data_IF_109147370522
#
_entry.id   IF_109147370522
#
_cell.length_a   1.000
_cell.length_b   1.000
_cell.length_c   1.000
_cell.angle_alpha   90.00
_cell.angle_beta   90.00
_cell.angle_gamma   90.00
#
_symmetry.space_group_name_H-M   'P 1'
#
loop_
_entity.id
_entity.type
_entity.pdbx_description
1 polymer ?
#
# COMPACT_ATOMS: atom_id res chain seq x y z
N UNK A 1 2.32 -2.46 18.11
CA UNK A 1 2.65 -1.75 17.52
C UNK A 1 2.27 -0.62 16.59
N UNK A 2 1.30 -0.73 15.77
CA UNK A 2 0.56 0.05 15.03
C UNK A 2 0.54 1.74 15.61
N UNK A 3 0.13 1.70 16.84
CA UNK A 3 0.02 2.87 17.34
C UNK A 3 0.75 4.34 17.55
N UNK A 4 2.38 3.47 17.35
CA UNK A 4 3.40 4.30 18.06
C UNK A 4 3.94 5.09 16.78
N UNK A 5 3.15 5.36 15.80
CA UNK A 5 4.09 6.31 14.42
C UNK A 5 2.93 7.19 13.98
N UNK A 6 1.66 7.16 15.06
CA UNK A 6 0.59 8.07 13.90
C UNK A 6 1.51 9.94 13.70
N UNK A 7 1.93 9.98 14.72
CA UNK A 7 2.66 11.53 14.29
C UNK A 7 4.11 11.47 13.75
N UNK A 8 4.63 10.64 13.40
CA UNK A 8 5.83 10.51 12.14
C UNK A 8 5.10 10.95 10.63
N UNK A 9 5.75 11.67 10.27
CA UNK A 9 5.90 12.37 8.77
C UNK A 9 6.03 11.07 7.91
N UNK A 10 4.98 10.93 6.84
CA UNK A 10 4.75 9.94 5.97
C UNK A 10 6.23 9.77 5.21
N UNK A 11 6.83 11.10 4.70
CA UNK A 11 8.27 10.74 3.95
C UNK A 11 9.42 9.89 5.02
N UNK A 12 8.94 9.85 6.28
CA UNK A 12 9.92 9.54 7.42
C UNK A 12 9.86 8.32 7.62
N UNK A 13 8.29 7.84 7.67
CA UNK A 13 7.89 6.38 7.57
C UNK A 13 7.95 5.69 6.42
N UNK A 14 7.93 6.28 5.46
CA UNK A 14 8.49 5.54 4.07
C UNK A 14 9.77 5.53 4.16
N UNK A 15 10.45 6.38 4.42
CA UNK A 15 12.25 6.05 4.32
C UNK A 15 12.47 4.60 4.86
N UNK A 16 11.57 4.75 6.28
CA UNK A 16 12.01 3.61 7.13
C UNK A 16 11.86 2.22 7.03
N UNK A 17 10.35 2.18 6.08
CA UNK A 17 10.15 1.01 5.46
C UNK A 17 10.85 0.73 4.42
N UNK A 18 11.47 1.64 3.36
CA UNK A 18 12.20 0.84 2.46
C UNK A 18 13.53 0.21 2.74
N UNK A 19 14.18 0.99 4.29
CA UNK A 19 15.27 0.20 4.59
C UNK A 19 15.31 -0.79 5.22
N UNK A 20 13.80 -1.02 5.89
CA UNK A 20 13.65 -2.35 6.76
C UNK A 20 13.61 -3.71 5.72
N UNK A 21 12.67 -2.94 4.56
CA UNK A 21 12.61 -4.27 3.55
C UNK A 21 14.02 -4.40 1.98
N UNK A 22 14.77 -3.81 2.54
CA UNK A 22 15.99 -4.12 1.63
C UNK A 22 15.69 -2.74 -0.31
N UNK A 23 14.46 -1.96 0.11
CA UNK A 23 14.09 -1.25 -1.23
C UNK A 23 15.58 0.05 -1.57
N UNK A 24 15.86 0.06 -1.45
CA UNK A 24 17.25 0.84 -1.74
C UNK A 24 16.37 2.51 -1.29
N UNK A 25 17.44 3.54 -1.62
CA UNK A 25 16.88 4.89 -0.78
C UNK A 25 15.83 5.37 -1.36
N UNK A 26 15.50 5.43 -2.59
CA UNK A 26 14.29 5.62 -3.47
C UNK A 26 13.24 4.25 -3.65
N UNK A 27 13.57 3.39 -3.16
CA UNK A 27 12.20 2.60 -3.53
C UNK A 27 12.35 2.30 -5.19
N UNK A 28 13.05 2.32 -6.06
CA UNK A 28 13.15 2.75 -7.42
C UNK A 28 11.92 3.79 -8.35
N UNK A 29 11.97 4.58 -7.50
CA UNK A 29 10.98 5.91 -8.56
C UNK A 29 12.09 6.47 -9.43
N UNK A 30 13.10 6.87 -9.17
CA UNK A 30 13.87 7.97 -9.79
C UNK A 30 14.33 6.56 -11.60
N UNK A 31 14.01 5.12 -11.30
CA UNK A 31 14.76 4.57 -12.48
C UNK A 31 13.90 4.82 -13.40
N UNK A 32 14.47 4.86 -14.81
CA UNK A 32 13.66 4.77 -16.18
C UNK A 32 13.09 3.88 -16.76
N UNK A 33 13.62 2.43 -16.41
CA UNK A 33 13.30 1.20 -15.99
C UNK A 33 12.75 0.46 -15.73
N UNK A 34 11.35 -0.02 -15.23
CA UNK A 34 11.05 -1.36 -14.31
C UNK A 34 11.00 -2.76 -14.80
N UNK A 35 11.51 -3.47 -14.21
CA UNK A 35 11.42 -4.88 -14.69
C UNK A 35 10.22 -5.43 -13.48
N UNK A 36 9.04 -6.01 -13.91
CA UNK A 36 8.35 -6.41 -13.17
C UNK A 36 8.00 -7.79 -13.46
N UNK A 37 8.60 -8.77 -13.04
CA UNK A 37 8.12 -10.48 -13.29
C UNK A 37 6.56 -10.73 -13.17
N UNK A 38 5.96 -10.59 -14.19
CA UNK A 38 5.23 -11.39 -14.53
C UNK A 38 5.28 -12.93 -14.29
N UNK A 39 4.96 -13.64 -13.32
CA UNK A 39 5.49 -15.02 -13.35
C UNK A 39 6.68 -15.22 -14.08
N UNK A 40 7.44 -16.17 -14.64
CA UNK A 40 8.43 -16.64 -15.52
C UNK A 40 8.95 -15.25 -16.23
N UNK A 41 7.77 -14.50 -16.76
CA UNK A 41 8.65 -13.74 -18.06
C UNK A 41 8.88 -12.53 -17.28
N UNK A 42 10.46 -12.08 -17.34
CA UNK A 42 10.84 -10.37 -16.83
C UNK A 42 10.03 -9.58 -18.38
N UNK A 43 9.15 -8.82 -17.84
CA UNK A 43 8.48 -7.77 -18.55
C UNK A 43 9.38 -6.16 -18.26
N UNK A 44 10.34 -5.81 -19.24
CA UNK A 44 10.81 -4.42 -18.71
C UNK A 44 9.79 -2.83 -19.80
N UNK A 45 9.49 -2.12 -18.90
CA UNK A 45 8.69 -0.86 -19.18
C UNK A 45 9.03 0.35 -18.70
N UNK A 46 8.77 1.28 -19.58
CA UNK A 46 9.32 2.51 -18.84
C UNK A 46 8.73 2.86 -17.90
N UNK A 47 9.60 3.83 -16.36
CA UNK A 47 8.54 4.39 -15.67
C UNK A 47 7.71 5.56 -15.62
N UNK A 48 6.79 5.35 -16.34
CA UNK A 48 5.74 6.03 -16.18
C UNK A 48 5.25 7.09 -15.02
N UNK A 49 4.45 8.28 -15.18
CA UNK A 49 4.28 9.50 -14.44
C UNK A 49 3.13 8.58 -13.26
N UNK A 50 2.07 8.16 -14.37
CA UNK A 50 1.03 7.17 -13.69
C UNK A 50 1.72 5.79 -13.03
N UNK A 51 1.98 5.17 -13.53
CA UNK A 51 2.85 4.02 -12.63
C UNK A 51 4.12 4.64 -11.26
N UNK A 52 4.71 5.79 -11.21
CA UNK A 52 5.14 6.30 -9.95
C UNK A 52 3.76 6.33 -9.24
N UNK A 53 2.46 7.61 -9.37
CA UNK A 53 1.83 7.71 -8.78
C UNK A 53 0.83 6.43 -8.12
N UNK A 54 1.12 5.26 -8.98
CA UNK A 54 0.50 3.78 -8.16
C UNK A 54 1.09 3.14 -7.08
N UNK A 55 2.69 2.75 -7.94
CA UNK A 55 3.29 2.78 -6.41
C UNK A 55 3.57 3.66 -5.54
N UNK A 56 3.11 5.33 -5.52
CA UNK A 56 3.42 5.40 -4.31
C UNK A 56 2.15 5.46 -3.27
N UNK A 57 1.22 5.26 -4.15
CA UNK A 57 -0.04 4.90 -3.18
C UNK A 57 -0.48 3.03 -2.53
N UNK A 58 0.28 3.19 -2.94
CA UNK A 58 0.83 1.12 -2.51
C UNK A 58 1.45 1.57 -1.89
N UNK A 59 3.00 1.93 -1.20
CA UNK A 59 3.84 1.60 -0.63
C UNK A 59 2.91 2.57 0.73
N UNK A 60 2.04 3.47 -0.04
CA UNK A 60 1.70 4.20 1.23
C UNK A 60 0.25 3.23 2.06
N UNK A 61 -0.12 2.47 1.41
CA UNK A 61 -1.25 1.68 2.03
C UNK A 61 -0.13 0.69 3.00
N UNK A 62 1.04 0.34 2.38
CA UNK A 62 2.11 -1.02 3.26
C UNK A 62 1.81 -0.04 4.65
N UNK A 63 2.34 1.21 4.44
CA UNK A 63 2.54 2.37 5.53
C UNK A 63 1.28 2.29 6.96
N UNK A 64 -0.15 2.63 6.17
CA UNK A 64 -1.02 2.67 6.47
C UNK A 64 -1.48 1.32 7.68
N UNK A 65 -1.58 0.08 6.30
CA UNK A 65 -2.70 -0.82 6.93
C UNK A 65 -1.70 -1.90 7.87
N UNK A 66 0.11 -1.45 7.74
CA UNK A 66 0.74 -2.38 8.40
C UNK A 66 1.00 -3.96 7.68
N UNK A 67 0.36 -4.22 6.43
CA UNK A 67 0.90 -5.66 6.27
C UNK A 67 1.96 -5.49 5.42
N UNK A 68 3.01 -6.27 5.63
CA UNK A 68 4.50 -6.11 5.26
C UNK A 68 4.52 -6.80 3.99
N UNK A 69 6.33 -6.62 3.16
CA UNK A 69 6.20 -7.08 1.94
C UNK A 69 6.60 -8.61 1.28
N UNK A 70 5.65 -9.38 2.35
CA UNK A 70 6.30 -10.30 2.02
C UNK A 70 5.02 -11.11 1.18
N UNK A 71 5.26 -12.75 0.44
CA UNK A 71 4.09 -13.43 -0.37
C UNK A 71 2.88 -13.08 0.42
N UNK A 72 2.45 -13.44 1.53
CA UNK A 72 1.23 -13.50 2.35
C UNK A 72 1.23 -11.97 2.54
N UNK A 73 1.68 -11.18 3.07
CA UNK A 73 1.30 -9.68 3.24
C UNK A 73 1.15 -8.86 1.44
N UNK A 74 1.93 -9.61 1.25
CA UNK A 74 1.60 -8.62 -0.18
C UNK A 74 -0.18 -9.35 -0.95
N UNK A 75 -0.26 -10.33 -0.58
CA UNK A 75 -1.67 -10.84 -0.85
C UNK A 75 -2.83 -10.36 0.19
N UNK A 76 -2.60 -9.96 1.14
CA UNK A 76 -3.33 -9.29 2.85
C UNK A 76 -3.17 -7.76 1.68
N UNK A 77 -2.47 -6.99 1.70
CA UNK A 77 -2.57 -5.93 1.14
C UNK A 77 -3.25 -5.58 -0.47
N UNK A 78 -3.24 -6.57 -1.62
CA UNK A 78 -4.10 -6.88 -2.15
C UNK A 78 -5.46 -7.21 -2.15
N UNK A 79 -5.33 -7.80 -1.52
CA UNK A 79 -7.08 -7.76 -0.88
C UNK A 79 -8.05 -6.88 -0.48
N UNK A 80 -6.75 -6.08 -0.04
CA UNK A 80 -7.96 -4.76 0.98
C UNK A 80 -7.72 -3.85 -0.25
N UNK A 81 -6.69 -3.51 -0.85
CA UNK A 81 -6.72 -2.59 -2.32
C UNK A 81 -7.91 -3.31 -3.28
N UNK A 82 -8.16 -4.30 -3.43
CA UNK A 82 -9.20 -5.09 -4.21
C UNK A 82 -10.61 -4.29 -3.63
N UNK A 83 -10.50 -4.81 -2.63
CA UNK A 83 -12.13 -4.29 -1.78
C UNK A 83 -12.54 -3.07 -1.66
N UNK A 84 -11.31 -2.20 -1.15
CA UNK A 84 -11.42 -0.53 -1.00
C UNK A 84 -11.62 -0.19 -2.40
N UNK A 85 -10.90 -0.78 -3.28
CA UNK A 85 -11.28 -0.18 -5.15
C UNK A 85 -10.23 -0.06 -5.40
N UNK A 86 -9.42 -0.37 -7.11
CA UNK A 86 -8.62 0.00 -7.90
C UNK A 86 -8.58 1.15 -8.60
N UNK A 87 -9.99 1.28 -8.57
CA UNK A 87 -10.53 2.42 -9.84
C UNK A 87 -9.93 1.77 -11.58
N UNK A 88 -9.26 3.26 -11.99
CA UNK A 88 -8.68 2.94 -13.43
C UNK A 88 -7.39 2.61 -13.34
N UNK A 89 -6.52 1.76 -12.15
CA UNK A 89 -5.36 1.50 -12.34
C UNK A 89 -5.87 -0.02 -12.67
N UNK A 90 -5.94 -0.71 -13.75
CA UNK A 90 -6.17 -1.90 -14.30
C UNK A 90 -4.91 -2.96 -13.87
N UNK A 91 -3.30 -2.49 -13.72
CA UNK A 91 -2.53 -2.86 -13.52
C UNK A 91 -2.38 -3.38 -12.05
N UNK A 92 -2.92 -2.51 -11.13
CA UNK A 92 -3.00 -2.86 -9.61
C UNK A 92 -4.06 -3.75 -9.39
N UNK A 93 -5.47 -4.10 -10.46
CA UNK A 93 -6.23 -5.07 -10.36
C UNK A 93 -5.51 -6.34 -10.75
N UNK A 94 -5.03 -6.30 -11.99
CA UNK A 94 -3.89 -7.94 -12.53
C UNK A 94 -3.55 -8.14 -11.08
N UNK A 95 -2.49 -7.45 -10.79
CA UNK A 95 -1.38 -7.61 -9.76
C UNK A 95 -1.71 -8.03 -8.51
N UNK A 96 -2.84 -7.53 -8.34
CA UNK A 96 -3.62 -8.05 -6.70
C UNK A 96 -4.52 -9.34 -6.52
N UNK A 97 -5.19 -9.32 -8.08
CA UNK A 97 -5.97 -10.75 -8.26
C UNK A 97 -4.94 -11.96 -8.19
N UNK A 98 -3.78 -11.78 -8.76
CA UNK A 98 -2.53 -12.53 -8.93
C UNK A 98 -2.38 -13.05 -7.46
N UNK A 99 -1.70 -11.67 -6.71
CA UNK A 99 -1.31 -12.12 -5.05
C UNK A 99 -2.28 -12.58 -4.37
N UNK A 100 -4.03 -12.23 -4.65
CA UNK A 100 -4.44 -12.68 -3.99
C UNK A 100 -4.91 -14.28 -4.29
N UNK A 101 -4.90 -14.61 -5.39
CA UNK A 101 -4.91 -16.06 -5.95
C UNK A 101 -3.93 -16.74 -5.00
N UNK A 102 -2.72 -16.78 -4.89
CA UNK A 102 -1.72 -17.18 -4.50
C UNK A 102 -1.74 -17.35 -2.67
N UNK A 103 -1.98 -15.88 -2.31
CA UNK A 103 -2.35 -15.84 -0.79
C UNK A 103 -3.49 -16.46 0.07
N UNK A 104 -4.22 -16.96 -1.15
CA UNK A 104 -5.80 -17.28 -0.54
C UNK A 104 -5.13 -19.26 -0.08
N UNK A 105 -4.21 -19.62 -1.29
CA UNK A 105 -3.98 -20.79 -0.80
C UNK A 105 -2.96 -21.54 0.18
N UNK A 106 -2.24 -20.28 0.46
CA UNK A 106 -1.06 -20.36 1.98
C UNK A 106 -1.65 -19.72 3.04
N UNK A 107 -2.61 -18.43 3.10
CA UNK A 107 -3.04 -17.97 4.39
C UNK A 107 -4.42 -17.39 3.84
N UNK A 108 -5.57 -17.96 3.59
CA UNK A 108 -6.72 -17.78 3.07
C UNK A 108 -7.56 -16.92 4.42
N UNK A 109 -7.32 -17.09 5.59
CA UNK A 109 -8.25 -16.64 6.91
C UNK A 109 -7.32 -14.69 7.02
N UNK A 110 -5.70 -14.99 6.84
CA UNK A 110 -5.21 -13.56 6.45
C UNK A 110 -5.94 -12.57 5.65
N UNK A 111 -5.78 -13.05 4.00
CA UNK A 111 -6.43 -12.83 3.12
C UNK A 111 -7.99 -12.67 3.43
N UNK A 112 -8.72 -13.34 3.69
CA UNK A 112 -10.56 -13.02 3.65
C UNK A 112 -10.20 -11.73 4.80
N UNK A 113 -9.47 -11.95 6.03
CA UNK A 113 -9.64 -10.91 7.09
C UNK A 113 -9.55 -8.78 6.23
N UNK A 114 -8.55 -9.23 5.69
CA UNK A 114 -7.88 -7.59 4.91
C UNK A 114 -8.59 -7.80 3.98
N UNK A 115 -9.48 -8.36 3.02
CA UNK A 115 -10.50 -8.00 2.54
C UNK A 115 -11.70 -7.42 2.92
N UNK A 116 -12.21 -7.96 3.98
CA UNK A 116 -13.13 -7.92 5.17
C UNK A 116 -12.71 -5.88 5.67
N UNK A 117 -11.69 -5.89 6.16
CA UNK A 117 -11.27 -4.95 6.53
C UNK A 117 -11.13 -3.75 5.77
N UNK A 118 -10.82 -3.96 4.12
CA UNK A 118 -10.76 -2.76 3.03
C UNK A 118 -12.00 -2.34 2.44
N UNK A 119 -13.76 -3.43 2.72
CA UNK A 119 -14.86 -3.03 2.77
C UNK A 119 -15.47 -1.81 3.25
N UNK A 120 -14.32 -1.68 4.21
CA UNK A 120 -14.89 -0.70 5.06
C UNK A 120 -14.16 0.79 5.32
N UNK A 121 -12.86 0.83 4.20
CA UNK A 121 -11.83 1.80 3.84
C UNK A 121 -11.78 2.42 2.79
N UNK A 122 -11.69 3.99 2.71
CA UNK A 122 -11.15 4.49 1.52
C UNK A 122 -10.09 4.08 1.02
N UNK A 123 -9.44 4.31 -0.16
CA UNK A 123 -8.52 4.15 -1.14
C UNK A 123 -7.64 4.84 -1.77
N UNK A 124 -6.37 5.15 -1.59
CA UNK A 124 -5.61 6.40 -2.17
C UNK A 124 -5.90 6.54 -3.86
N UNK A 125 -5.96 5.38 -5.00
CA UNK A 125 -6.65 5.33 -5.91
C UNK A 125 -7.77 6.37 -6.02
N UNK A 126 -8.92 6.27 -4.83
CA UNK A 126 -9.84 7.40 -5.19
C UNK A 126 -9.32 8.98 -4.67
N UNK A 127 -8.79 8.80 -3.70
CA UNK A 127 -8.62 10.12 -3.28
C UNK A 127 -7.54 11.00 -4.05
N UNK A 128 -6.77 10.27 -4.43
CA UNK A 128 -5.50 10.69 -4.75
C UNK A 128 -4.38 11.25 -4.27
N UNK A 129 -2.86 11.58 -4.65
CA UNK A 129 -1.70 11.59 -3.82
C UNK A 129 -1.48 13.19 -4.42
N UNK A 130 -1.77 14.37 -3.38
CA UNK A 130 -0.74 15.67 -3.80
C UNK A 130 0.41 15.96 -2.85
N UNK A 131 1.68 17.21 -3.54
CA UNK A 131 2.47 17.56 -3.42
C UNK A 131 2.58 17.62 -1.54
N UNK A 132 1.32 17.98 -1.13
CA UNK A 132 1.82 18.27 0.47
C UNK A 132 2.03 16.71 1.58
N UNK A 133 1.95 15.81 0.97
CA UNK A 133 1.63 14.54 1.25
C UNK A 133 3.15 14.02 2.23
N UNK A 134 4.36 14.86 1.86
CA UNK A 134 5.57 14.07 2.28
C UNK A 134 5.38 14.71 3.67
N UNK A 135 4.82 15.57 3.96
CA UNK A 135 4.64 16.08 5.33
C UNK A 135 3.61 15.60 6.37
N UNK A 136 2.38 15.11 5.52
CA UNK A 136 1.48 14.51 6.27
C UNK A 136 1.90 13.43 7.40
N UNK A 137 0.87 13.02 8.03
CA UNK A 137 1.66 12.04 9.69
C UNK A 137 0.92 10.94 9.06
N UNK A 138 1.18 9.41 9.49
CA UNK A 138 0.55 8.60 9.33
C UNK A 138 -0.72 7.90 10.02
N UNK A 139 -0.51 8.78 11.01
CA UNK A 139 -2.17 8.75 11.89
C UNK A 139 -2.97 9.62 10.57
N UNK A 140 -2.67 10.89 10.24
CA UNK A 140 -3.51 11.54 9.38
C UNK A 140 -4.00 10.92 7.78
N UNK A 141 -2.93 9.96 7.48
CA UNK A 141 -3.15 8.97 6.61
C UNK A 141 -4.41 7.57 6.69
N UNK A 142 -3.96 6.89 7.84
CA UNK A 142 -4.91 6.22 8.44
C UNK A 142 -6.35 6.97 9.12
N UNK A 143 -6.44 7.78 8.94
CA UNK A 143 -8.05 8.51 9.49
C UNK A 143 -8.46 8.65 7.75
N UNK A 144 -7.76 9.60 7.08
CA UNK A 144 -8.39 9.79 5.51
C UNK A 144 -8.40 8.36 4.78
N UNK A 145 -7.74 7.04 5.28
CA UNK A 145 -8.70 5.26 4.55
C UNK A 145 -9.09 5.21 5.26
N UNK A 146 -9.98 5.61 6.54
CA UNK A 146 -11.05 5.13 7.61
C UNK A 146 -10.35 3.63 8.62
N UNK A 147 -8.99 3.22 8.72
CA UNK A 147 -7.90 2.37 9.49
C UNK A 147 -8.66 2.92 10.94
N UNK A 148 -8.86 3.31 11.30
CA UNK A 148 -9.54 3.96 12.50
C UNK A 148 -11.15 3.36 12.99
N UNK A 149 -11.49 2.50 13.69
CA UNK A 149 -12.69 2.53 14.40
C UNK A 149 -13.46 3.51 14.65
N UNK A 150 -14.86 3.71 14.51
CA UNK A 150 -15.76 4.71 15.47
C UNK A 150 -15.59 4.99 16.92
N UNK A 151 -14.80 5.64 17.63
CA UNK A 151 -13.58 5.53 18.26
C UNK A 151 -12.67 6.11 18.64
N UNK A 152 -11.92 6.39 18.18
CA UNK A 152 -10.41 6.07 17.74
C UNK A 152 -9.69 7.56 17.56
N UNK A 153 -10.87 8.58 17.98
CA UNK A 153 -10.01 9.94 17.54
C UNK A 153 -9.08 10.51 18.53
N UNK A 154 -8.01 10.33 17.90
CA UNK A 154 -7.33 11.45 18.59
C UNK A 154 -7.32 11.58 20.50
N UNK A 155 -6.03 10.67 21.05
CA UNK A 155 -5.88 11.33 22.13
C UNK A 155 -4.17 12.28 21.63
N UNK A 156 -4.75 13.48 21.54
CA UNK A 156 -3.53 14.69 21.39
C UNK A 156 -3.92 15.54 22.25
N UNK A 157 -3.93 15.84 23.28
CA UNK A 157 -3.99 17.12 24.48
C UNK A 157 -2.47 17.82 24.67
#
# INVERSE_FOLDING_TARGET
MAADNDLTALRQARAAYFREHGLGVDGGYAQTWVKIKLGPLPVWFRNTRGRRAALLQHDLHHIATGYETTLVGEAEIGAWELASGCRHYYAAWLLNVGAVGIGLLIAPRRVWRAFLRGRRCNNLYHLGVDTRWPDDTVGSLRRRLGLYGPGEESHGR
#
